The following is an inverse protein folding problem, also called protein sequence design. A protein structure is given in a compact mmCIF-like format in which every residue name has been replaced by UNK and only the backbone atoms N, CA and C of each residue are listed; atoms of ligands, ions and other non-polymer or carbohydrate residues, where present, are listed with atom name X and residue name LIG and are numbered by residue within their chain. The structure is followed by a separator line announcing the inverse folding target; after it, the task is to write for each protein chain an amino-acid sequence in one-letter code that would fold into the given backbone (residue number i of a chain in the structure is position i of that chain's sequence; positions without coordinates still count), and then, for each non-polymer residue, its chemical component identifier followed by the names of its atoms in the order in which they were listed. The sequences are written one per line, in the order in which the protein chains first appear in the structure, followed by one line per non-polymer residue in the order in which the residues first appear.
data_IF_135505784956
#
_entry.id   IF_135505784956
#
_cell.length_a   1.000
_cell.length_b   1.000
_cell.length_c   1.000
_cell.angle_alpha   90.00
_cell.angle_beta   90.00
_cell.angle_gamma   90.00
#
_symmetry.space_group_name_H-M   'P 1'
#
loop_
_entity.id
_entity.type
_entity.pdbx_description
1 polymer ?
#
# COMPACT_ATOMS: atom_id res chain seq x y z
N UNK A 1 -3.47 8.38 -9.31
CA UNK A 1 -3.35 7.11 -9.75
C UNK A 1 -4.52 6.19 -10.27
N UNK A 2 -4.66 6.04 -11.40
CA UNK A 2 -5.50 5.54 -11.77
C UNK A 2 -4.95 3.86 -11.68
N UNK A 3 -6.32 3.16 -12.06
CA UNK A 3 -6.04 1.39 -11.76
C UNK A 3 -5.35 1.73 -13.02
N UNK A 4 -5.57 1.62 -14.43
CA UNK A 4 -4.68 1.42 -15.27
C UNK A 4 -3.00 1.96 -14.96
N UNK A 5 -2.77 2.79 -14.36
CA UNK A 5 -1.46 2.94 -14.34
C UNK A 5 -0.91 1.92 -12.89
N UNK A 6 -1.69 1.87 -12.14
CA UNK A 6 -1.18 0.88 -11.06
C UNK A 6 -0.77 -0.30 -11.67
N UNK A 7 -1.82 -0.83 -12.22
CA UNK A 7 -1.37 -2.29 -12.86
C UNK A 7 0.20 -2.26 -14.05
N UNK A 8 0.01 -1.06 -14.70
CA UNK A 8 1.33 -0.83 -15.48
C UNK A 8 2.30 -0.64 -14.56
N UNK A 9 2.46 0.10 -13.53
CA UNK A 9 3.80 0.06 -12.85
C UNK A 9 4.30 -1.33 -11.99
N UNK A 10 3.11 -2.18 -11.44
CA UNK A 10 3.26 -3.15 -10.42
C UNK A 10 3.75 -4.47 -12.08
N UNK A 11 3.29 -4.10 -13.46
CA UNK A 11 3.96 -5.24 -13.89
C UNK A 11 5.25 -4.73 -14.59
N UNK A 12 5.55 -3.22 -14.71
CA UNK A 12 6.98 -3.43 -14.83
C UNK A 12 8.13 -3.51 -13.90
N UNK A 13 7.60 -3.51 -13.08
CA UNK A 13 8.40 -3.53 -11.61
C UNK A 13 8.57 -5.00 -11.97
N UNK A 14 7.66 -5.84 -11.65
CA UNK A 14 7.57 -7.45 -11.82
C UNK A 14 7.96 -7.91 -12.74
N UNK A 15 8.30 -7.53 -14.25
CA UNK A 15 9.35 -7.71 -15.10
C UNK A 15 10.47 -7.32 -15.02
N UNK A 16 11.08 -6.60 -13.85
CA UNK A 16 12.87 -6.36 -13.41
C UNK A 16 13.09 -7.54 -12.84
N UNK A 17 12.42 -8.95 -12.34
CA UNK A 17 12.39 -10.23 -11.56
C UNK A 17 13.33 -9.91 -10.49
N UNK A 18 13.57 -8.77 -10.08
CA UNK A 18 14.29 -8.52 -8.18
C UNK A 18 13.57 -7.41 -7.77
N UNK A 19 11.95 -7.45 -8.06
CA UNK A 19 11.27 -6.92 -6.86
C UNK A 19 10.79 -8.01 -6.08
N UNK A 20 10.53 -7.49 -4.35
CA UNK A 20 10.26 -8.26 -3.67
C UNK A 20 8.90 -7.67 -2.85
N UNK A 21 8.14 -8.20 -2.55
CA UNK A 21 6.68 -7.69 -1.48
C UNK A 21 6.66 -6.19 -1.52
N UNK A 22 7.74 -6.00 -0.66
CA UNK A 22 7.89 -4.43 -0.64
C UNK A 22 7.23 -3.30 -1.39
N UNK A 23 8.20 -3.72 -2.76
CA UNK A 23 8.27 -3.25 -4.41
C UNK A 23 7.32 -2.74 -4.62
N UNK A 24 6.43 -3.63 -4.18
CA UNK A 24 4.84 -3.09 -5.27
C UNK A 24 4.20 -2.41 -3.90
N UNK A 25 4.75 -2.13 -2.92
CA UNK A 25 3.46 -1.63 -1.51
C UNK A 25 3.67 0.47 -1.55
N UNK A 26 4.36 0.59 -2.11
CA UNK A 26 4.08 1.64 -2.87
C UNK A 26 3.41 2.58 -3.91
N UNK A 27 3.02 1.76 -4.95
CA UNK A 27 2.03 2.05 -5.63
C UNK A 27 0.87 1.71 -5.55
N UNK A 28 0.73 0.55 -4.43
CA UNK A 28 -0.67 0.01 -3.66
C UNK A 28 -1.18 1.57 -2.81
N UNK A 29 -0.48 2.07 -2.13
CA UNK A 29 -0.23 3.25 -1.79
C UNK A 29 -1.04 4.48 -2.57
N UNK A 30 -0.35 4.77 -3.02
CA UNK A 30 -0.74 5.58 -4.04
C UNK A 30 -2.13 5.43 -4.80
N UNK A 31 -2.47 4.27 -5.19
CA UNK A 31 -3.97 3.54 -5.77
C UNK A 31 -4.84 4.07 -4.39
N UNK A 32 -4.44 3.34 -3.20
CA UNK A 32 -5.58 3.47 -2.01
C UNK A 32 -6.25 5.02 -1.93
N UNK A 33 -5.06 5.86 -1.84
CA UNK A 33 -5.18 7.55 -1.64
C UNK A 33 -5.79 8.22 -2.73
N UNK A 34 -5.38 7.53 -3.56
CA UNK A 34 -6.62 7.86 -5.38
C UNK A 34 -8.20 7.59 -5.39
N UNK A 35 -7.95 6.34 -4.88
CA UNK A 35 -9.18 5.55 -4.90
C UNK A 35 -10.80 5.78 -3.45
N UNK A 36 -9.84 6.67 -2.52
CA UNK A 36 -10.13 6.75 -1.13
C UNK A 36 -9.92 8.29 -0.82
N UNK A 37 -9.79 9.80 -1.10
CA UNK A 37 -8.93 10.67 -0.89
C UNK A 37 -8.75 11.43 0.29
N UNK A 38 -10.42 10.23 1.04
CA UNK A 38 -10.05 10.71 2.64
C UNK A 38 -9.57 10.35 3.72
N UNK A 39 -8.73 9.26 3.11
CA UNK A 39 -8.03 7.96 3.85
C UNK A 39 -6.25 8.46 4.10
N UNK A 40 -5.77 8.30 4.66
CA UNK A 40 -4.04 8.17 4.56
C UNK A 40 -3.78 6.96 4.47
N UNK A 41 -3.13 6.17 3.49
CA UNK A 41 -2.68 4.69 4.12
C UNK A 41 -1.08 4.74 4.27
N UNK A 42 -0.55 4.44 5.61
CA UNK A 42 0.67 4.92 5.92
C UNK A 42 1.31 3.05 5.90
N UNK A 43 2.48 3.02 4.33
CA UNK A 43 3.15 1.74 4.53
C UNK A 43 4.20 2.09 5.87
N UNK A 44 4.52 0.37 6.53
CA UNK A 44 5.65 0.01 7.32
C UNK A 44 5.25 1.32 8.48
N UNK A 45 3.89 1.21 8.79
CA UNK A 45 3.50 1.94 10.06
C UNK A 45 4.67 1.84 11.20
N UNK A 46 4.98 2.65 12.63
CA UNK A 46 5.55 2.31 13.63
C UNK A 46 4.80 1.07 14.25
N UNK A 47 5.45 0.19 15.23
CA UNK A 47 4.94 -1.18 15.44
C UNK A 47 3.69 -0.40 16.59
N UNK A 48 2.23 -0.82 16.70
CA UNK A 48 1.43 -0.84 17.18
C UNK A 48 0.84 -1.41 18.52
N UNK A 49 0.33 -1.44 19.61
CA UNK A 49 -0.57 -2.19 20.42
C UNK A 49 -0.44 -3.71 19.80
N UNK A 50 -0.98 -3.73 18.48
CA UNK A 50 -1.99 -5.03 18.00
C UNK A 50 -1.07 -5.29 17.00
N UNK A 51 0.24 -5.41 16.79
CA UNK A 51 1.28 -6.07 15.76
C UNK A 51 1.85 -4.56 14.73
N UNK A 52 2.79 -5.15 13.71
CA UNK A 52 3.69 -4.60 12.85
C UNK A 52 2.35 -4.44 11.05
N UNK A 53 1.24 -4.34 10.96
CA UNK A 53 0.78 -4.59 10.06
C UNK A 53 1.40 -4.05 8.49
N UNK A 54 1.88 -4.62 7.32
CA UNK A 54 2.25 -3.46 6.30
C UNK A 54 1.41 -1.97 6.27
N UNK A 55 0.48 -2.17 6.40
CA UNK A 55 -0.50 -0.43 6.28
C UNK A 55 -1.33 -0.36 7.41
N UNK A 56 -1.17 0.81 8.05
CA UNK A 56 -2.41 1.14 8.73
C UNK A 56 -3.09 2.44 7.48
N UNK A 57 -4.18 2.42 7.50
CA UNK A 57 -5.57 3.06 7.14
C UNK A 57 -6.21 4.30 7.96
N UNK A 58 -5.85 5.52 7.83
CA UNK A 58 -6.43 6.19 8.73
C UNK A 58 -7.06 7.56 7.93
N UNK A 59 -8.38 7.52 8.36
CA UNK A 59 -9.50 8.59 8.47
C UNK A 59 -9.74 9.57 9.55
N UNK A 60 -8.89 10.97 9.31
CA UNK A 60 -9.04 12.38 10.52
C UNK A 60 -7.99 11.13 11.79
N UNK A 61 -6.73 10.91 11.17
CA UNK A 61 -5.78 10.08 12.01
C UNK A 61 -6.55 8.97 12.86
N UNK A 62 -7.82 8.87 12.92
CA UNK A 62 -8.30 7.49 13.75
C UNK A 62 -8.16 6.23 12.73
N UNK A 63 -7.74 5.14 13.31
CA UNK A 63 -7.38 4.04 12.56
C UNK A 63 -8.46 3.46 11.95
N UNK A 64 -9.07 2.87 10.88
CA UNK A 64 -9.68 2.75 9.80
C UNK A 64 -9.86 1.44 9.58
N UNK A 65 -8.57 0.59 9.18
CA UNK A 65 -8.28 -0.37 9.02
C UNK A 65 -6.56 -0.96 8.60
N UNK A 66 -6.45 -2.13 8.64
CA UNK A 66 -4.94 -2.86 8.73
C UNK A 66 -4.96 -3.73 7.38
N UNK A 67 -3.58 -3.41 6.29
CA UNK A 67 -4.09 -4.17 5.23
C UNK A 67 -2.34 -4.89 5.18
N UNK A 68 -2.41 -6.70 5.11
CA UNK A 68 -1.22 -7.01 4.80
C UNK A 68 -0.98 -7.69 3.50
N UNK A 69 -0.14 -7.19 3.44
CA UNK A 69 0.60 -7.55 1.53
C UNK A 69 0.89 -9.04 1.61
N UNK A 70 1.45 -9.81 0.46
CA UNK A 70 1.75 -11.01 0.31
C UNK A 70 2.66 -10.84 -1.12
N UNK A 71 3.38 -11.82 -1.36
CA UNK A 71 4.01 -12.16 -2.48
C UNK A 71 2.89 -12.46 -3.81
N UNK A 72 3.55 -12.26 -5.09
CA UNK A 72 2.41 -11.95 -6.60
C UNK A 72 2.43 -13.03 -7.11
#
# INVERSE_FOLDING_TARGET
MTLDQYIDNINKRYKLGNATEHTFRGDLQQLLESLVPTIRATNEPKRQSCGAPDYILTKKDIPVGFIEAKDI
#
